data_IF_129596588805
#
_entry.id   IF_129596588805
#
_cell.length_a   1.000
_cell.length_b   1.000
_cell.length_c   1.000
_cell.angle_alpha   90.00
_cell.angle_beta   90.00
_cell.angle_gamma   90.00
#
_symmetry.space_group_name_H-M   'P 1'
#
loop_
_entity.id
_entity.type
_entity.pdbx_description
1 polymer ?
#
# COMPACT_ATOMS: atom_id res chain seq x y z
N UNK A 1 -20.48 18.51 -1.10
CA UNK A 1 -20.59 17.88 -0.14
C UNK A 1 -21.08 18.44 0.82
N UNK A 2 -22.68 17.74 0.99
CA UNK A 2 -23.65 18.02 2.77
C UNK A 2 -22.70 18.87 3.63
N UNK A 3 -23.37 19.30 4.46
CA UNK A 3 -22.82 19.64 6.03
C UNK A 3 -22.62 18.45 6.84
N UNK A 4 -23.49 17.59 7.18
CA UNK A 4 -23.45 16.45 7.48
C UNK A 4 -21.94 16.03 7.10
N UNK A 5 -21.88 15.55 5.63
CA UNK A 5 -20.41 14.65 5.38
C UNK A 5 -19.42 15.93 5.90
N UNK A 6 -19.03 16.81 5.67
CA UNK A 6 -17.90 18.07 5.79
C UNK A 6 -18.12 18.05 7.60
N UNK A 7 -19.06 17.49 8.29
CA UNK A 7 -19.01 17.75 9.69
C UNK A 7 -17.74 16.18 10.10
N UNK A 8 -18.51 15.56 9.60
CA UNK A 8 -17.36 14.26 9.74
C UNK A 8 -16.34 13.70 9.01
N UNK A 9 -16.01 15.05 8.35
CA UNK A 9 -14.01 14.36 7.43
C UNK A 9 -13.66 14.76 9.12
N UNK A 10 -13.94 15.36 9.71
CA UNK A 10 -12.83 15.42 10.99
C UNK A 10 -13.10 14.81 12.05
N UNK A 11 -14.33 13.47 11.77
CA UNK A 11 -14.50 12.55 12.79
C UNK A 11 -12.68 11.60 13.03
N UNK A 12 -12.11 11.11 12.48
CA UNK A 12 -10.79 10.46 12.73
C UNK A 12 -9.92 10.95 14.29
N UNK A 13 -10.59 12.44 14.18
CA UNK A 13 -9.97 13.11 15.64
C UNK A 13 -10.42 12.49 17.07
N UNK A 14 -11.17 12.06 16.73
CA UNK A 14 -12.33 11.07 17.70
C UNK A 14 -12.03 9.56 17.71
N UNK A 15 -10.86 9.45 17.28
CA UNK A 15 -10.43 7.61 17.18
C UNK A 15 -9.38 7.56 18.42
N UNK A 16 -10.23 7.90 19.63
CA UNK A 16 -9.68 7.06 20.71
C UNK A 16 -9.56 5.54 20.71
N UNK A 17 -7.91 5.52 21.38
CA UNK A 17 -8.11 3.85 21.75
C UNK A 17 -8.44 3.43 22.98
N UNK A 18 -9.87 3.63 23.55
CA UNK A 18 -11.01 3.06 24.52
C UNK A 18 -10.63 1.61 24.87
N UNK A 19 -10.11 0.74 24.28
CA UNK A 19 -10.04 -0.39 24.62
C UNK A 19 -8.48 -1.42 23.56
N UNK A 20 -7.49 -0.79 23.41
CA UNK A 20 -6.95 -1.77 22.59
C UNK A 20 -6.94 -2.08 21.44
N UNK A 21 -8.08 -1.78 21.10
CA UNK A 21 -9.32 -3.03 19.58
C UNK A 21 -8.63 -1.47 18.52
N UNK A 22 -8.66 -2.05 17.34
CA UNK A 22 -8.50 -0.71 16.32
C UNK A 22 -10.08 -1.10 15.56
N UNK A 23 -10.71 -0.55 15.43
CA UNK A 23 -11.84 -0.28 14.53
C UNK A 23 -11.95 0.75 13.51
N UNK A 24 -11.20 1.69 13.44
CA UNK A 24 -10.43 2.35 12.14
C UNK A 24 -9.28 2.73 12.19
N UNK A 25 -8.78 2.74 10.73
CA UNK A 25 -7.25 3.27 9.94
C UNK A 25 -6.36 4.26 11.34
N UNK A 26 -8.04 5.20 11.53
CA UNK A 26 -6.94 6.37 12.05
C UNK A 26 -6.26 6.00 13.73
N UNK A 27 -7.22 4.81 14.43
CA UNK A 27 -6.80 4.27 15.34
C UNK A 27 -5.44 3.77 15.70
N UNK A 28 -4.32 3.26 14.01
CA UNK A 28 -3.42 2.59 14.14
C UNK A 28 -2.87 3.34 14.14
N UNK A 29 -0.90 2.30 14.64
CA UNK A 29 -0.10 2.98 14.48
C UNK A 29 0.91 4.12 13.39
N UNK A 30 0.03 3.37 12.50
CA UNK A 30 1.00 3.75 11.17
C UNK A 30 -0.35 5.29 10.79
N UNK A 31 -1.28 5.39 10.90
CA UNK A 31 -1.79 7.04 11.28
C UNK A 31 -1.38 7.91 12.42
N UNK A 32 -0.85 7.57 13.24
CA UNK A 32 -0.23 8.32 14.46
C UNK A 32 1.40 8.57 14.18
N UNK A 33 2.76 7.76 13.59
CA UNK A 33 3.19 7.84 12.75
C UNK A 33 3.84 8.99 11.69
N UNK A 34 2.42 8.79 11.12
CA UNK A 34 2.05 9.35 9.92
C UNK A 34 2.16 11.04 10.46
N UNK A 35 0.92 11.44 11.30
CA UNK A 35 0.65 12.25 11.78
C UNK A 35 1.87 13.32 12.91
N UNK A 36 2.47 12.48 13.24
CA UNK A 36 3.83 12.89 13.91
C UNK A 36 5.05 13.05 13.28
N UNK A 37 4.67 12.62 11.78
CA UNK A 37 6.04 12.77 11.26
C UNK A 37 5.57 13.90 10.23
N UNK A 38 4.55 14.38 9.88
CA UNK A 38 3.80 15.49 9.08
C UNK A 38 3.06 16.69 9.58
N UNK A 39 3.71 17.20 11.08
CA UNK A 39 2.55 18.13 11.69
C UNK A 39 1.96 18.94 11.11
N UNK A 40 2.47 19.68 10.08
CA UNK A 40 1.40 20.72 9.32
C UNK A 40 0.75 20.08 8.90
N UNK A 41 0.56 18.86 8.32
CA UNK A 41 -0.40 18.32 7.70
C UNK A 41 -1.65 17.64 8.42
N UNK A 42 -0.91 17.09 9.86
CA UNK A 42 -2.02 16.71 10.58
C UNK A 42 -2.42 17.94 11.86
N UNK A 43 -1.71 19.42 11.56
CA UNK A 43 -2.24 20.47 12.23
C UNK A 43 -3.91 20.68 11.63
N UNK A 44 -4.44 20.62 10.59
CA UNK A 44 -5.61 20.81 9.50
C UNK A 44 -6.16 19.83 9.70
N UNK A 45 -7.15 19.22 10.69
CA UNK A 45 -7.77 17.92 10.44
C UNK A 45 -8.97 17.97 9.41
N UNK A 46 -8.95 19.02 8.49
CA UNK A 46 -10.08 18.98 7.31
C UNK A 46 -8.99 17.67 5.93
N UNK A 47 -8.01 17.95 6.24
CA UNK A 47 -6.45 17.67 5.22
C UNK A 47 -7.03 15.93 4.91
N UNK A 48 -6.77 15.62 3.91
CA UNK A 48 -7.63 14.34 3.46
C UNK A 48 -6.80 12.94 3.51
N UNK A 49 -6.75 11.87 4.49
CA UNK A 49 -6.11 10.77 4.38
C UNK A 49 -6.83 9.39 3.15
N UNK A 50 -6.23 9.22 1.98
CA UNK A 50 -6.88 8.20 1.23
C UNK A 50 -5.97 6.93 1.64
N UNK A 51 -7.05 5.56 0.96
CA UNK A 51 -7.00 4.70 0.59
C UNK A 51 -6.52 4.45 -0.78
N UNK A 52 -5.76 3.93 -1.46
CA UNK A 52 -5.88 3.10 -2.92
C UNK A 52 -6.02 1.75 -2.78
N UNK A 53 -7.03 0.97 -3.57
CA UNK A 53 -6.94 -0.06 -3.97
C UNK A 53 -7.42 -0.99 -5.40
N UNK A 54 -6.35 -2.12 -6.26
CA UNK A 54 -6.49 -2.26 -6.97
C UNK A 54 -5.96 -3.47 -7.28
N UNK A 55 -6.48 -4.34 -8.47
CA UNK A 55 -6.74 -5.46 -8.57
C UNK A 55 -7.39 -5.62 -9.98
N UNK A 56 -6.25 -6.91 -10.46
CA UNK A 56 -6.95 -7.22 -12.03
C UNK A 56 -8.08 -8.55 -11.94
N UNK A 57 -9.47 -8.49 -12.85
CA UNK A 57 -10.11 -9.00 -12.88
C UNK A 57 -10.26 -9.42 -14.45
N UNK A 58 -11.00 -10.38 -14.98
CA UNK A 58 -11.29 -11.07 -16.32
C UNK A 58 -13.01 -11.11 -16.06
N UNK A 59 -13.16 -9.40 -17.03
CA UNK A 59 -15.18 -9.50 -17.31
C UNK A 59 -15.49 -10.89 -18.23
N UNK A 60 -14.90 -11.29 -19.25
CA UNK A 60 -15.90 -12.07 -19.63
C UNK A 60 -15.51 -13.79 -19.43
N UNK A 61 -15.26 -13.98 -18.61
CA UNK A 61 -14.63 -15.28 -18.63
C UNK A 61 -13.67 -15.91 -19.03
N UNK A 62 -13.14 -17.14 -18.29
CA UNK A 62 -11.60 -18.05 -19.05
C UNK A 62 -11.89 -17.96 -20.46
N UNK A 63 -13.35 -18.73 -21.48
CA UNK A 63 -13.56 -18.86 -22.47
C UNK A 63 -13.27 -17.94 -23.36
N UNK A 64 -13.80 -16.76 -23.52
CA UNK A 64 -13.32 -15.78 -24.53
C UNK A 64 -12.07 -15.37 -24.69
N UNK A 65 -11.75 -14.48 -26.03
CA UNK A 65 -9.99 -13.35 -25.69
C UNK A 65 -9.90 -12.94 -24.31
N UNK A 66 -8.35 -13.58 -24.22
CA UNK A 66 -7.75 -12.78 -22.69
C UNK A 66 -7.95 -11.33 -22.76
N UNK A 67 -8.82 -11.24 -21.44
CA UNK A 67 -9.32 -9.50 -21.33
C UNK A 67 -9.33 -9.40 -19.69
N UNK A 68 -7.99 -8.20 -19.72
CA UNK A 68 -7.70 -8.18 -17.69
C UNK A 68 -8.77 -6.53 -17.57
N UNK A 69 -9.02 -6.43 -16.30
CA UNK A 69 -9.46 -5.38 -16.44
C UNK A 69 -9.23 -5.08 -14.96
N UNK A 70 -8.23 -4.02 -14.62
CA UNK A 70 -7.96 -3.12 -13.42
C UNK A 70 -8.36 -1.67 -12.87
N UNK A 71 -9.63 -2.15 -11.72
CA UNK A 71 -9.93 -0.37 -11.38
C UNK A 71 -9.23 -0.07 -10.61
N UNK A 72 -9.13 1.14 -10.31
CA UNK A 72 -7.77 1.99 -9.08
C UNK A 72 -9.51 2.59 -8.61
N UNK A 73 -9.46 2.41 -7.04
CA UNK A 73 -10.62 2.57 -6.38
C UNK A 73 -9.67 3.84 -5.41
N UNK A 74 -9.77 4.44 -5.15
CA UNK A 74 -9.55 5.25 -3.87
C UNK A 74 -10.65 5.67 -3.08
N UNK A 75 -10.30 5.59 -1.46
CA UNK A 75 -11.46 5.51 -0.64
C UNK A 75 -10.87 6.86 0.60
N UNK A 76 -12.06 7.25 1.13
CA UNK A 76 -11.79 8.38 1.75
C UNK A 76 -11.76 7.81 3.32
N UNK A 77 -10.50 8.06 3.93
CA UNK A 77 -10.76 7.19 5.68
C UNK A 77 -10.42 8.38 6.57
N UNK A 78 -10.94 10.08 6.25
CA UNK A 78 -11.59 10.83 7.31
C UNK A 78 -12.78 10.60 8.09
N UNK A 79 -13.80 10.19 7.38
CA UNK A 79 -15.21 9.67 7.50
C UNK A 79 -15.36 8.46 8.80
N UNK A 80 -16.24 8.50 9.77
CA UNK A 80 -16.63 7.50 10.62
C UNK A 80 -16.58 6.03 9.82
N UNK A 81 -16.43 4.60 10.41
CA UNK A 81 -16.78 3.50 9.68
C UNK A 81 -17.75 3.30 9.53
N UNK A 82 -19.20 3.93 9.94
CA UNK A 82 -20.15 3.67 9.45
C UNK A 82 -20.30 4.10 7.60
N UNK A 83 -19.23 4.83 7.38
CA UNK A 83 -19.58 5.50 5.99
C UNK A 83 -18.27 5.75 4.89
N UNK A 84 -16.77 5.69 5.88
CA UNK A 84 -15.65 5.30 5.14
C UNK A 84 -15.80 4.38 3.54
N UNK A 85 -16.28 3.09 3.99
CA UNK A 85 -16.45 1.93 2.84
C UNK A 85 -18.03 2.37 2.10
N UNK A 86 -18.78 2.97 2.06
CA UNK A 86 -19.68 3.39 1.45
C UNK A 86 -19.61 3.22 -0.10
N UNK A 87 -20.53 3.65 -0.99
CA UNK A 87 -20.00 3.47 -2.46
C UNK A 87 -19.76 4.94 -2.80
N UNK A 88 -20.62 5.97 -2.07
CA UNK A 88 -20.51 7.49 -2.41
C UNK A 88 -18.87 8.39 -2.24
N UNK A 89 -18.28 6.77 -0.85
CA UNK A 89 -17.21 7.77 -0.91
C UNK A 89 -16.08 6.77 -1.42
N UNK A 90 -15.84 5.84 -2.41
CA UNK A 90 -14.99 5.06 -3.31
C UNK A 90 -15.05 5.54 -3.87
N UNK A 91 -14.04 6.21 -4.69
CA UNK A 91 -13.99 6.75 -6.29
C UNK A 91 -13.66 5.88 -6.89
N UNK A 92 -14.06 5.68 -8.20
CA UNK A 92 -13.20 4.73 -8.95
C UNK A 92 -12.46 5.49 -9.99
N UNK A 93 -11.44 5.88 -9.68
CA UNK A 93 -10.51 6.89 -10.04
C UNK A 93 -10.01 6.54 -11.49
N UNK A 94 -9.70 5.33 -11.83
CA UNK A 94 -9.24 4.70 -13.47
C UNK A 94 -9.48 3.76 -13.36
N UNK A 95 -9.85 2.85 -14.88
CA UNK A 95 -10.20 2.07 -15.28
C UNK A 95 -8.87 1.47 -16.34
N UNK A 96 -8.32 0.70 -15.65
CA UNK A 96 -7.42 0.16 -17.16
C UNK A 96 -7.79 -1.13 -17.82
N UNK A 97 -8.03 -0.74 -18.80
CA UNK A 97 -8.31 -2.06 -19.42
C UNK A 97 -7.38 -2.35 -20.88
N UNK A 98 -7.03 -3.70 -20.89
CA UNK A 98 -6.17 -4.26 -22.10
C UNK A 98 -6.90 -5.81 -22.56
N UNK A 99 -6.11 -5.83 -23.98
CA UNK A 99 -6.53 -7.43 -24.14
C UNK A 99 -5.14 -8.55 -23.29
N UNK A 100 -4.57 -7.75 -22.67
CA UNK A 100 -3.54 -7.98 -21.78
C UNK A 100 -3.45 -7.08 -20.37
N UNK A 101 -3.29 -8.10 -19.20
CA UNK A 101 -3.03 -7.31 -18.10
C UNK A 101 -1.84 -6.16 -18.27
N UNK A 102 -1.61 -4.75 -17.95
CA UNK A 102 -0.69 -3.82 -18.11
C UNK A 102 0.56 -3.70 -17.44
N UNK A 103 0.77 -5.19 -16.75
CA UNK A 103 1.73 -5.67 -16.46
C UNK A 103 2.95 -4.36 -15.84
N UNK A 104 4.44 -4.62 -16.21
CA UNK A 104 4.89 -3.03 -15.65
C UNK A 104 4.51 -1.61 -16.72
N UNK A 105 3.89 -1.87 -17.08
CA UNK A 105 2.86 -0.43 -17.73
C UNK A 105 2.10 -0.05 -16.65
N UNK A 106 1.91 -0.42 -15.53
CA UNK A 106 0.51 -0.25 -14.84
C UNK A 106 0.77 1.22 -14.18
N UNK A 107 2.17 1.62 -13.57
CA UNK A 107 2.61 2.99 -13.63
C UNK A 107 2.60 4.42 -14.58
N UNK A 108 2.79 4.07 -15.66
CA UNK A 108 2.62 5.20 -17.11
C UNK A 108 1.01 5.17 -16.98
N UNK A 109 -0.12 4.11 -16.77
CA UNK A 109 -1.55 4.47 -16.49
C UNK A 109 -1.70 5.07 -15.23
N UNK A 110 -1.24 4.73 -13.91
CA UNK A 110 -1.42 5.73 -12.85
C UNK A 110 -1.04 7.13 -13.02
N UNK A 111 -0.47 7.81 -14.01
CA UNK A 111 0.47 8.75 -13.89
C UNK A 111 -0.26 9.99 -13.40
N UNK A 112 -1.51 9.80 -14.34
CA UNK A 112 -2.38 10.85 -14.03
C UNK A 112 -3.41 11.12 -12.83
N UNK A 113 -3.48 9.99 -12.01
CA UNK A 113 -3.44 10.13 -10.30
C UNK A 113 -2.71 10.51 -9.18
N UNK A 114 -1.31 9.80 -10.00
CA UNK A 114 -0.15 10.36 -9.29
C UNK A 114 0.11 12.15 -8.88
N UNK A 115 -0.08 12.24 -10.57
CA UNK A 115 0.49 13.77 -10.80
C UNK A 115 -0.86 14.65 -10.04
N UNK A 116 -1.94 14.41 -9.98
CA UNK A 116 -3.37 14.75 -9.01
C UNK A 116 -2.68 14.98 -7.71
N UNK A 117 -2.29 13.19 -7.16
CA UNK A 117 -1.80 13.20 -5.42
C UNK A 117 -0.74 14.22 -5.36
N UNK A 118 0.14 14.96 -6.56
CA UNK A 118 1.45 15.37 -5.55
C UNK A 118 0.76 16.77 -5.88
N UNK A 119 -0.08 17.10 -6.95
CA UNK A 119 -0.42 18.34 -7.19
C UNK A 119 -1.24 18.83 -5.66
N UNK A 120 -2.09 17.82 -4.78
CA UNK A 120 -2.79 18.09 -3.32
C UNK A 120 -1.76 17.84 -2.34
N UNK A 121 -1.10 17.04 -2.55
CA UNK A 121 0.42 17.45 -1.29
C UNK A 121 1.14 18.39 -1.01
N UNK A 122 1.62 18.52 -2.14
CA UNK A 122 2.89 19.92 -2.62
C UNK A 122 2.15 21.59 -2.86
N UNK A 123 0.61 21.55 -2.93
CA UNK A 123 0.34 22.71 -3.33
C UNK A 123 -1.43 22.78 -2.68
N UNK A 124 -1.94 21.85 -2.47
CA UNK A 124 -2.87 22.00 -1.99
C UNK A 124 -3.95 22.16 -2.59
N UNK A 125 -5.52 22.44 -2.54
CA UNK A 125 -6.07 22.76 -3.41
C UNK A 125 -7.57 23.74 -1.99
N UNK A 126 -7.99 25.10 -2.69
CA UNK A 126 -8.75 25.87 -2.23
C UNK A 126 -10.22 25.47 -2.19
N UNK A 127 -10.36 25.03 -0.79
CA UNK A 127 -11.83 23.88 -0.49
C UNK A 127 -12.37 24.92 0.72
N UNK A 128 -13.59 24.62 -0.06
CA UNK A 128 -15.18 25.80 1.36
C UNK A 128 -15.45 24.30 1.91
N UNK A 129 -15.58 24.53 2.97
CA UNK A 129 -16.33 23.53 4.39
C UNK A 129 -17.48 24.29 4.53
N UNK A 130 -18.77 23.19 4.38
CA UNK A 130 -20.01 23.64 4.16
C UNK A 130 -20.54 23.12 5.91
N UNK A 131 -19.47 22.86 6.59
CA UNK A 131 -19.76 22.61 8.48
C UNK A 131 -19.31 24.12 8.66
N UNK A 132 -18.21 24.44 8.34
CA UNK A 132 -17.30 25.46 9.37
C UNK A 132 -17.69 26.85 8.46
N UNK A 133 -18.58 26.98 7.09
CA UNK A 133 -18.23 27.78 6.29
C UNK A 133 -17.18 28.79 6.24
N UNK A 134 -16.02 27.90 5.89
CA UNK A 134 -14.92 28.93 5.86
C UNK A 134 -14.06 27.68 4.55
N UNK A 135 -13.13 28.86 3.83
CA UNK A 135 -12.18 28.24 2.97
C UNK A 135 -11.28 27.75 3.79
N UNK A 136 -10.60 27.08 3.08
CA UNK A 136 -9.01 26.32 3.44
C UNK A 136 -8.43 25.71 2.30
N UNK A 137 -6.98 25.64 2.81
CA UNK A 137 -6.16 25.09 1.38
C UNK A 137 -6.50 22.98 2.02
N UNK A 138 -6.48 22.19 1.06
CA UNK A 138 -6.83 21.07 1.23
C UNK A 138 -5.50 20.33 0.88
N UNK A 139 -4.92 20.03 1.77
CA UNK A 139 -4.10 18.86 1.12
C UNK A 139 -4.17 17.46 1.39
N UNK A 140 -3.88 16.58 0.32
CA UNK A 140 -4.31 15.10 0.47
C UNK A 140 -3.31 13.69 0.45
N UNK A 141 -2.81 13.26 1.06
CA UNK A 141 -2.08 12.11 1.39
C UNK A 141 -2.36 10.88 1.17
N UNK A 142 -2.34 9.67 0.73
CA UNK A 142 -1.91 8.61 0.04
C UNK A 142 -1.23 7.52 1.26
N UNK A 143 -2.01 7.19 2.33
CA UNK A 143 -1.53 6.40 3.23
C UNK A 143 -0.80 4.78 3.18
N UNK A 144 -1.88 4.65 2.29
CA UNK A 144 -1.02 2.85 1.87
C UNK A 144 -2.31 2.59 0.59
N UNK A 145 -1.44 1.73 -0.05
CA UNK A 145 -2.19 0.69 -1.06
C UNK A 145 -2.34 -0.55 -0.75
N UNK A 146 -4.11 -1.16 -1.08
CA UNK A 146 -4.24 -2.42 -0.65
C UNK A 146 -4.29 -3.19 -2.33
N UNK A 147 -4.00 -4.63 -2.44
CA UNK A 147 -3.22 -5.23 -3.43
C UNK A 147 -3.23 -6.53 -2.66
N UNK A 148 -3.98 -7.79 -3.71
CA UNK A 148 -3.15 -8.94 -3.70
C UNK A 148 -1.92 -8.91 -3.74
N UNK A 149 -1.08 -10.02 -3.29
CA UNK A 149 0.41 -10.08 -3.51
C UNK A 149 0.79 -10.35 -5.02
N UNK A 150 0.31 -10.21 -5.49
CA UNK A 150 0.64 -10.39 -7.62
C UNK A 150 0.48 -8.90 -7.92
N UNK A 151 -1.08 -8.25 -7.58
CA UNK A 151 -1.18 -6.38 -7.58
C UNK A 151 0.05 -5.79 -6.83
N UNK A 152 0.58 -6.33 -5.74
CA UNK A 152 1.57 -5.65 -4.93
C UNK A 152 2.81 -5.29 -5.77
N UNK A 153 2.97 -6.70 -6.59
CA UNK A 153 4.52 -6.60 -7.48
C UNK A 153 4.34 -5.64 -8.60
N UNK A 154 2.81 -5.67 -9.45
CA UNK A 154 3.23 -4.20 -10.59
C UNK A 154 2.55 -3.15 -9.88
N UNK A 155 2.26 -2.45 -8.81
CA UNK A 155 2.49 -1.02 -8.15
C UNK A 155 3.58 -0.76 -7.51
N UNK A 156 4.23 -2.14 -6.95
CA UNK A 156 5.57 -1.15 -6.25
C UNK A 156 6.67 -1.48 -7.01
N UNK A 157 6.51 -2.12 -8.21
CA UNK A 157 7.41 -2.85 -9.15
C UNK A 157 8.71 -3.64 -8.60
N UNK A 158 7.83 -4.34 -7.63
CA UNK A 158 8.99 -5.49 -6.37
C UNK A 158 8.56 -6.73 -6.91
N UNK A 159 9.58 -7.68 -6.82
CA UNK A 159 9.62 -8.88 -7.63
C UNK A 159 8.56 -9.89 -6.62
N UNK A 160 7.70 -10.35 -6.72
CA UNK A 160 7.06 -11.64 -6.08
C UNK A 160 7.14 -12.75 -6.31
N UNK A 161 8.05 -13.33 -7.56
CA UNK A 161 8.34 -14.35 -7.41
C UNK A 161 10.26 -14.89 -7.25
N UNK A 162 9.89 -16.31 -6.55
CA UNK A 162 11.09 -16.48 -6.51
C UNK A 162 11.64 -15.73 -4.94
N UNK A 163 13.05 -16.21 -5.25
CA UNK A 163 14.01 -15.65 -3.33
C UNK A 163 13.32 -14.24 -2.77
N UNK A 164 13.43 -13.38 -4.08
CA UNK A 164 12.85 -11.81 -3.52
C UNK A 164 11.58 -11.61 -3.75
N UNK A 165 10.41 -12.47 -3.34
CA UNK A 165 9.36 -12.48 -3.06
C UNK A 165 8.52 -11.71 -1.82
N UNK A 166 9.59 -11.73 -0.52
CA UNK A 166 9.55 -10.70 0.73
C UNK A 166 10.12 -9.66 0.35
N UNK A 167 9.49 -8.25 0.40
CA UNK A 167 9.53 -7.30 0.35
C UNK A 167 9.93 -6.56 1.78
N UNK A 168 10.47 -7.27 2.77
CA UNK A 168 11.07 -6.56 4.21
C UNK A 168 12.71 -7.27 4.38
N UNK A 169 13.07 -8.58 3.87
CA UNK A 169 13.81 -9.55 3.72
C UNK A 169 14.83 -8.77 2.57
N UNK A 170 14.07 -8.49 1.50
CA UNK A 170 14.78 -8.25 0.07
C UNK A 170 15.91 -8.90 -0.15
N UNK A 171 17.15 -8.55 -0.65
CA UNK A 171 18.26 -9.48 -1.15
C UNK A 171 18.72 -9.95 0.22
N UNK A 172 18.07 -10.06 1.13
CA UNK A 172 18.80 -10.91 3.03
C UNK A 172 17.53 -12.06 2.83
N UNK A 173 16.65 -12.30 2.32
CA UNK A 173 15.90 -13.35 2.12
C UNK A 173 16.66 -14.84 2.65
N UNK A 174 16.32 -15.44 3.78
CA UNK A 174 17.05 -16.87 3.57
C UNK A 174 15.97 -17.93 3.21
N UNK A 175 15.55 -17.36 2.04
CA UNK A 175 14.31 -18.35 1.59
C UNK A 175 15.48 -19.41 0.49
N UNK A 176 15.27 -20.94 0.34
CA UNK A 176 15.67 -21.49 -0.07
C UNK A 176 15.40 -22.58 -1.31
N UNK A 177 16.25 -23.01 -2.36
CA UNK A 177 15.47 -24.01 -3.42
C UNK A 177 15.23 -25.20 -3.24
N UNK A 178 14.06 -26.11 -2.88
CA UNK A 178 13.94 -27.30 -3.03
C UNK A 178 14.15 -28.05 -4.36
N UNK A 179 15.64 -29.10 -4.05
CA UNK A 179 15.97 -29.50 -5.10
C UNK A 179 14.74 -30.78 -5.72
N UNK A 180 14.03 -30.92 -5.36
CA UNK A 180 12.61 -32.22 -5.65
C UNK A 180 12.03 -31.37 -5.69
N UNK A 181 11.39 -30.50 -5.41
CA UNK A 181 10.12 -29.71 -5.47
C UNK A 181 10.29 -28.33 -6.66
N UNK A 182 11.71 -28.59 -6.83
CA UNK A 182 12.04 -27.26 -8.10
C UNK A 182 11.23 -25.73 -7.69
N UNK A 183 10.91 -25.31 -6.78
CA UNK A 183 10.37 -24.47 -6.36
C UNK A 183 10.99 -23.69 -5.24
N UNK A 184 11.51 -22.63 -4.52
CA UNK A 184 11.55 -21.54 -3.39
C UNK A 184 10.95 -21.80 -2.26
N UNK A 185 10.83 -22.07 -1.08
CA UNK A 185 10.50 -22.22 0.10
C UNK A 185 10.89 -21.28 1.06
N UNK A 186 10.35 -20.81 1.61
CA UNK A 186 10.49 -19.47 2.94
C UNK A 186 9.92 -20.25 4.40
N UNK A 187 10.14 -21.67 4.31
CA UNK A 187 10.12 -22.64 5.56
C UNK A 187 11.04 -22.65 6.53
N UNK A 188 10.58 -22.27 8.14
CA UNK A 188 11.72 -22.03 8.76
C UNK A 188 12.33 -20.19 8.79
N UNK A 189 11.92 -19.55 7.52
CA UNK A 189 12.69 -18.17 7.61
C UNK A 189 12.20 -16.84 8.08
N UNK A 190 10.87 -17.34 8.82
CA UNK A 190 10.62 -16.06 9.68
C UNK A 190 11.15 -16.29 11.26
N UNK A 191 11.85 -17.31 11.86
CA UNK A 191 12.14 -17.11 13.16
C UNK A 191 13.14 -16.25 12.76
N UNK A 192 13.75 -15.52 12.00
CA UNK A 192 14.20 -14.47 12.61
C UNK A 192 14.19 -13.10 12.84
N UNK A 193 12.66 -12.83 12.75
CA UNK A 193 12.19 -12.12 13.22
C UNK A 193 11.72 -12.40 14.84
N UNK A 194 11.29 -13.52 15.59
CA UNK A 194 10.85 -13.81 17.07
C UNK A 194 12.13 -13.01 17.63
N UNK A 195 11.57 -12.41 19.15
CA UNK A 195 12.95 -12.27 20.39
C UNK A 195 13.96 -13.48 19.97
N UNK A 196 15.04 -12.76 20.35
CA UNK A 196 16.16 -13.64 20.37
C UNK A 196 16.18 -14.89 21.38
N UNK A 197 16.11 -14.45 22.87
CA UNK A 197 15.80 -15.93 23.64
C UNK A 197 14.37 -16.38 23.60
N UNK A 198 13.71 -16.22 22.26
CA UNK A 198 12.38 -16.90 21.89
C UNK A 198 12.64 -18.42 21.81
N UNK A 199 11.85 -19.30 22.35
CA UNK A 199 12.53 -20.65 22.65
C UNK A 199 11.93 -21.22 21.16
N UNK A 200 11.32 -21.48 20.44
CA UNK A 200 10.97 -21.58 18.36
C UNK A 200 12.47 -21.28 17.89
N UNK A 201 13.14 -20.39 18.58
CA UNK A 201 14.59 -20.41 17.73
C UNK A 201 15.54 -21.26 18.11
N UNK A 202 15.38 -22.20 19.37
CA UNK A 202 16.25 -22.98 19.66
C UNK A 202 15.77 -24.32 19.69
N UNK A 203 14.31 -24.17 19.24
CA UNK A 203 13.40 -25.56 18.86
C UNK A 203 14.17 -26.16 17.56
N UNK A 204 14.35 -27.69 17.50
CA UNK A 204 15.76 -28.37 16.17
C UNK A 204 14.45 -29.77 16.03
N UNK A 205 13.37 -29.81 16.79
CA UNK A 205 12.50 -30.78 16.28
C UNK A 205 11.28 -30.24 15.10
N UNK A 206 10.92 -29.09 15.62
CA UNK A 206 9.49 -29.04 15.30
C UNK A 206 9.82 -28.11 13.75
N UNK A 207 10.82 -27.52 13.75
CA UNK A 207 11.06 -26.67 12.16
C UNK A 207 12.34 -27.44 11.81
N UNK A 208 13.11 -26.92 10.55
CA UNK A 208 14.29 -27.33 10.30
C UNK A 208 14.87 -28.25 11.08
N UNK A 209 15.09 -29.78 10.92
CA UNK A 209 16.03 -30.61 12.03
C UNK A 209 17.36 -30.15 11.90
N UNK A 210 17.61 -29.65 13.49
CA UNK A 210 19.14 -30.06 13.95
C UNK A 210 19.23 -28.15 13.29
N UNK A 211 18.66 -27.38 13.60
CA UNK A 211 18.96 -25.66 12.60
C UNK A 211 18.26 -24.90 14.18
N UNK A 212 19.32 -24.22 14.72
CA UNK A 212 18.85 -22.66 15.51
C UNK A 212 18.55 -21.53 14.84
N UNK A 213 18.09 -20.77 14.89
CA UNK A 213 18.00 -19.24 14.50
C UNK A 213 18.87 -18.01 15.35
N UNK A 214 20.02 -18.31 14.96
CA UNK A 214 20.68 -16.82 15.81
C UNK A 214 20.79 -15.78 15.04
N UNK A 215 20.11 -15.63 13.89
CA UNK A 215 20.29 -14.02 12.88
C UNK A 215 19.22 -13.59 14.01
N UNK A 216 19.44 -12.04 13.10
CA UNK A 216 18.73 -10.97 13.50
C UNK A 216 18.03 -10.93 12.80
N UNK A 217 16.96 -9.76 12.78
CA UNK A 217 15.83 -9.08 11.94
C UNK A 217 16.72 -8.62 10.78
N UNK A 218 16.67 -9.10 10.01
CA UNK A 218 16.40 -8.05 8.39
C UNK A 218 15.93 -6.03 8.62
N UNK A 219 16.96 -5.56 8.73
CA UNK A 219 17.19 -3.97 8.69
C UNK A 219 15.45 -3.92 7.49
N UNK A 220 14.91 -3.35 8.18
CA UNK A 220 13.55 -2.06 7.50
C UNK A 220 14.21 -0.92 7.04
N UNK A 221 14.42 -1.02 5.32
CA UNK A 221 14.63 0.37 5.14
C UNK A 221 13.80 1.22 5.07
N UNK A 222 13.80 3.16 5.44
CA UNK A 222 13.25 3.71 5.50
C UNK A 222 13.04 3.91 4.03
N UNK A 223 11.74 5.33 3.72
CA UNK A 223 11.37 5.23 2.21
C UNK A 223 13.00 6.15 1.80
N UNK A 224 12.90 7.38 2.24
CA UNK A 224 14.34 7.88 2.17
C UNK A 224 15.54 6.64 1.66
N UNK A 225 16.21 5.51 2.30
CA UNK A 225 16.72 4.89 1.97
C UNK A 225 16.63 3.73 0.86
N UNK A 226 14.97 3.26 0.88
CA UNK A 226 14.80 2.89 -0.83
C UNK A 226 15.15 3.95 -1.58
N UNK A 227 14.50 4.92 -1.62
CA UNK A 227 14.92 6.13 -2.54
C UNK A 227 16.29 6.19 -2.97
N UNK A 228 17.04 6.35 -2.01
CA UNK A 228 18.58 6.28 -2.15
C UNK A 228 19.21 5.36 -2.83
N UNK A 229 18.62 3.96 -2.93
CA UNK A 229 18.92 2.59 -3.51
C UNK A 229 17.97 2.81 -5.02
N UNK A 230 17.06 3.33 -5.38
CA UNK A 230 16.60 3.49 -6.43
C UNK A 230 16.77 4.44 -7.47
N UNK A 231 17.45 5.62 -6.70
CA UNK A 231 17.88 6.77 -7.83
C UNK A 231 19.05 6.23 -8.57
N UNK A 232 19.68 5.49 -8.32
CA UNK A 232 20.95 5.23 -9.25
C UNK A 232 20.44 3.80 -10.27
N UNK A 233 19.01 3.44 -10.52
CA UNK A 233 19.08 2.72 -11.21
C UNK A 233 18.50 3.58 -12.47
N UNK A 234 18.65 3.12 -13.96
CA UNK A 234 18.63 3.86 -14.93
C UNK A 234 16.91 3.78 -15.05
N UNK A 235 16.34 4.75 -15.45
CA UNK A 235 15.16 4.89 -16.02
C UNK A 235 14.49 3.94 -17.01
N UNK A 236 13.12 2.91 -16.50
CA UNK A 236 13.25 2.13 -17.65
C UNK A 236 11.96 3.12 -18.36
N UNK A 237 12.21 3.16 -19.56
CA UNK A 237 11.55 3.94 -20.75
C UNK A 237 10.28 2.99 -20.95
N UNK A 238 9.08 3.08 -20.36
CA UNK A 238 7.83 2.47 -19.95
C UNK A 238 7.03 2.94 -21.33
N UNK A 239 6.32 1.92 -21.69
CA UNK A 239 5.36 1.99 -22.91
C UNK A 239 6.28 1.26 -23.86
N UNK A 240 5.14 1.09 -25.02
CA UNK A 240 5.52 0.13 -26.27
C UNK A 240 5.72 1.25 -27.29
N UNK A 241 6.74 0.92 -28.20
CA UNK A 241 6.62 1.78 -28.83
C UNK A 241 5.59 1.55 -29.93
N UNK A 242 5.49 2.90 -30.66
CA UNK A 242 4.01 2.87 -31.79
C UNK A 242 4.61 1.97 -32.82
N UNK A 243 3.11 0.78 -32.54
CA UNK A 243 3.37 -0.11 -33.42
C UNK A 243 3.00 0.57 -34.73
N UNK A 244 3.89 0.66 -36.17
CA UNK A 244 3.87 1.16 -36.75
C UNK A 244 2.96 0.88 -38.01
#
# INVERSE_FOLDING_TARGET
MSKKTAEHMTWHLNCYNENEKMFHPACGEAWKHFDSTHLEFASEPRNVRLGLCTDGFTPFGHSTSPYSCWPVFVLVYNLPPTRCMKQEYVFLSLIIQGPQSSGKNIDVMLRPLIDDLKQFWYYGVQTYDSFKHQYFLMSVALMWTISDLTGYGMLSGWSTHGKLTCPYCMENSKAFWLEHGRKTSFFDCYRQFLPLDHPFRRNKNDFIKGRTENGTMPKRLSGDEMRSRIHWLPDVLFGKPPQK
#
